data_IF_013976804062
#
_entry.id   IF_013976804062
#
_cell.length_a   1.000
_cell.length_b   1.000
_cell.length_c   1.000
_cell.angle_alpha   90.00
_cell.angle_beta   90.00
_cell.angle_gamma   90.00
#
_symmetry.space_group_name_H-M   'P 1'
#
loop_
_entity.id
_entity.type
_entity.pdbx_description
1 polymer ?
#
# COMPACT_ATOMS: atom_id res chain seq x y z
N UNK A 1 -21.54 -2.37 -9.34
CA UNK A 1 -20.64 -1.83 -10.84
C UNK A 1 -20.41 -3.37 -11.47
N UNK A 2 -20.31 -3.12 -12.55
CA UNK A 2 -20.29 -4.05 -13.64
C UNK A 2 -19.29 -5.26 -13.48
N UNK A 3 -19.79 -6.53 -14.26
CA UNK A 3 -19.05 -7.61 -13.52
C UNK A 3 -17.45 -7.35 -13.67
N UNK A 4 -17.51 -6.68 -15.22
CA UNK A 4 -15.74 -6.27 -16.34
C UNK A 4 -15.42 -5.80 -15.13
N UNK A 5 -15.62 -4.45 -14.59
CA UNK A 5 -14.87 -3.49 -13.73
C UNK A 5 -14.63 -4.15 -12.38
N UNK A 6 -15.45 -4.99 -11.80
CA UNK A 6 -15.24 -5.72 -10.38
C UNK A 6 -13.94 -6.34 -11.11
N UNK A 7 -14.07 -7.19 -11.88
CA UNK A 7 -12.80 -8.10 -12.44
C UNK A 7 -11.55 -7.44 -12.96
N UNK A 8 -11.56 -6.40 -13.49
CA UNK A 8 -10.29 -5.57 -13.72
C UNK A 8 -9.87 -4.99 -11.84
N UNK A 9 -10.53 -4.75 -11.43
CA UNK A 9 -10.24 -3.55 -10.20
C UNK A 9 -9.44 -5.13 -9.32
N UNK A 10 -9.54 -6.16 -9.69
CA UNK A 10 -9.17 -7.57 -8.45
C UNK A 10 -8.74 -8.04 -9.07
N UNK A 11 -8.50 -7.53 -10.28
CA UNK A 11 -6.89 -8.90 -11.31
C UNK A 11 -8.05 -10.32 -11.07
N UNK A 12 -9.17 -10.47 -11.42
CA UNK A 12 -9.82 -11.83 -11.82
C UNK A 12 -10.35 -11.69 -13.23
N UNK A 13 -10.75 -13.16 -13.75
CA UNK A 13 -11.37 -12.80 -14.75
C UNK A 13 -12.98 -13.55 -14.65
N UNK A 14 -13.24 -12.18 -15.56
CA UNK A 14 -14.71 -11.81 -15.73
C UNK A 14 -15.43 -13.66 -15.29
N UNK A 15 -15.05 -14.45 -15.84
CA UNK A 15 -15.59 -15.70 -15.55
C UNK A 15 -15.66 -16.20 -13.94
N UNK A 16 -14.74 -16.29 -13.51
CA UNK A 16 -14.62 -16.30 -11.75
C UNK A 16 -15.83 -15.33 -11.18
N UNK A 17 -15.85 -14.70 -11.34
CA UNK A 17 -17.03 -12.92 -10.81
C UNK A 17 -18.92 -13.89 -11.18
N UNK A 18 -19.00 -14.50 -12.40
CA UNK A 18 -19.95 -15.15 -12.66
C UNK A 18 -20.06 -16.48 -12.14
N UNK A 19 -19.34 -16.97 -11.76
CA UNK A 19 -19.19 -18.36 -10.77
C UNK A 19 -19.59 -18.08 -9.29
N UNK A 20 -18.92 -17.23 -8.96
CA UNK A 20 -18.74 -16.44 -7.59
C UNK A 20 -20.66 -16.16 -7.45
N UNK A 21 -21.20 -15.32 -8.31
CA UNK A 21 -22.74 -15.30 -7.84
C UNK A 21 -23.31 -16.55 -8.34
N UNK A 22 -22.81 -17.31 -8.28
CA UNK A 22 -23.81 -18.89 -8.12
C UNK A 22 -24.81 -19.13 -7.15
N UNK A 23 -25.51 -19.32 -6.71
CA UNK A 23 -26.01 -20.36 -5.14
C UNK A 23 -25.23 -21.46 -4.69
N UNK A 24 -25.11 -21.25 -3.33
CA UNK A 24 -24.55 -21.81 -2.44
C UNK A 24 -22.95 -21.70 -2.79
N UNK A 25 -22.43 -21.00 -4.03
CA UNK A 25 -21.26 -20.39 -3.65
C UNK A 25 -20.55 -19.90 -2.27
N UNK A 26 -19.40 -20.10 -1.43
CA UNK A 26 -18.72 -19.27 -0.41
C UNK A 26 -18.60 -17.85 -0.46
N UNK A 27 -18.47 -17.63 -1.85
CA UNK A 27 -18.35 -16.11 -2.27
C UNK A 27 -19.65 -15.19 -2.54
N UNK A 28 -20.36 -15.82 -2.51
CA UNK A 28 -21.54 -15.06 -3.45
C UNK A 28 -22.20 -13.64 -2.77
N UNK A 29 -21.87 -13.75 -1.38
CA UNK A 29 -22.19 -12.94 -0.11
C UNK A 29 -21.27 -11.51 -0.83
N UNK A 30 -20.42 -12.15 -1.42
CA UNK A 30 -19.09 -10.58 -1.54
C UNK A 30 -19.62 -10.87 -3.04
N UNK A 31 -19.56 -10.97 -4.01
CA UNK A 31 -20.45 -10.76 -5.56
C UNK A 31 -21.38 -10.12 -5.56
N UNK A 32 -22.15 -10.20 -4.32
CA UNK A 32 -23.75 -9.55 -4.24
C UNK A 32 -23.53 -8.28 -4.04
N UNK A 33 -22.11 -7.93 -2.51
CA UNK A 33 -22.02 -6.62 -2.27
C UNK A 33 -20.84 -6.01 -3.14
N UNK A 34 -20.22 -6.48 -3.97
CA UNK A 34 -19.36 -5.95 -4.74
C UNK A 34 -20.25 -4.98 -6.38
N UNK A 35 -21.09 -6.02 -6.66
CA UNK A 35 -22.72 -5.34 -7.68
C UNK A 35 -23.14 -4.57 -6.76
N UNK A 36 -23.13 -4.01 -6.00
CA UNK A 36 -24.15 -3.25 -5.55
C UNK A 36 -23.23 -1.93 -4.86
N UNK A 37 -22.17 -2.07 -4.61
CA UNK A 37 -21.40 -0.85 -3.89
C UNK A 37 -20.78 0.21 -4.78
N UNK A 38 -20.43 1.36 -5.09
CA UNK A 38 -20.29 2.09 -5.75
C UNK A 38 -18.53 2.04 -6.16
N UNK A 39 -18.20 2.68 -7.44
CA UNK A 39 -16.93 1.91 -7.66
C UNK A 39 -15.58 2.99 -7.09
N UNK A 40 -16.00 4.01 -6.55
CA UNK A 40 -15.04 5.05 -6.43
C UNK A 40 -14.94 4.89 -5.09
N UNK A 41 -16.16 4.41 -4.13
CA UNK A 41 -15.51 4.08 -2.66
C UNK A 41 -14.77 2.65 -2.35
N UNK A 42 -15.25 1.69 -3.64
CA UNK A 42 -13.84 0.34 -3.51
C UNK A 42 -12.70 0.84 -4.15
N UNK A 43 -12.53 1.72 -4.76
CA UNK A 43 -11.21 1.98 -5.28
C UNK A 43 -10.27 2.89 -4.47
N UNK A 44 -11.37 3.64 -3.43
CA UNK A 44 -10.65 4.00 -2.44
C UNK A 44 -10.13 3.30 -1.27
N UNK A 45 -10.98 2.24 -0.78
CA UNK A 45 -11.32 1.45 0.04
C UNK A 45 -9.58 0.12 -0.33
N UNK A 46 -9.62 -0.10 -1.54
CA UNK A 46 -8.75 -1.09 -2.40
C UNK A 46 -7.41 0.13 -2.10
N UNK A 47 -7.21 1.55 -2.43
CA UNK A 47 -6.45 2.21 -2.85
C UNK A 47 -5.91 2.07 -1.52
N UNK A 48 -6.32 2.37 -0.18
CA UNK A 48 -6.12 2.31 1.23
C UNK A 48 -6.00 1.43 1.99
N UNK A 49 -5.66 0.07 1.47
CA UNK A 49 -5.22 -1.06 1.28
C UNK A 49 -3.95 -1.52 0.82
N UNK A 50 -3.56 -0.75 -0.50
CA UNK A 50 -2.46 -1.11 -0.78
C UNK A 50 -1.36 0.06 -0.91
N UNK A 51 -1.89 1.62 -0.83
CA UNK A 51 -0.77 2.57 -1.13
C UNK A 51 0.52 2.31 0.03
N UNK A 52 0.03 1.93 1.30
CA UNK A 52 1.52 1.74 2.41
C UNK A 52 2.16 0.57 1.76
N UNK A 53 1.58 -0.78 0.91
CA UNK A 53 2.89 -1.39 0.39
C UNK A 53 3.83 -0.24 -0.92
N UNK A 54 3.39 0.53 -1.42
CA UNK A 54 4.02 1.26 -2.66
C UNK A 54 5.06 1.69 -1.92
N UNK A 55 5.15 2.51 -1.34
CA UNK A 55 5.74 3.18 -0.16
C UNK A 55 7.45 2.22 -0.21
N UNK A 56 6.76 0.94 0.48
CA UNK A 56 7.33 -0.18 0.77
C UNK A 56 8.12 -0.85 -0.62
N UNK A 57 7.30 -1.03 -1.47
CA UNK A 57 7.82 -1.36 -2.88
C UNK A 57 8.99 -0.99 -3.79
N UNK A 58 8.99 0.79 -3.29
CA UNK A 58 9.17 1.74 -4.03
C UNK A 58 11.44 1.59 -3.23
N UNK A 59 10.56 1.21 -1.91
CA UNK A 59 11.93 0.90 -1.36
C UNK A 59 12.83 -0.12 -1.32
N UNK A 60 12.30 -1.07 -1.49
CA UNK A 60 12.64 -2.74 -1.62
C UNK A 60 13.11 -2.63 -2.99
N UNK A 61 12.86 -1.84 -4.08
CA UNK A 61 12.48 -1.74 -5.64
C UNK A 61 14.46 -1.41 -5.77
N UNK A 62 14.48 -0.64 -5.34
CA UNK A 62 15.82 -0.27 -5.06
C UNK A 62 17.04 -0.70 -4.08
N UNK A 63 16.74 -1.46 -3.01
CA UNK A 63 17.19 -2.50 -2.76
C UNK A 63 18.11 -3.61 -3.44
N UNK A 64 16.59 -4.51 -4.45
CA UNK A 64 16.98 -5.11 -5.18
C UNK A 64 17.05 -6.66 -4.40
N UNK A 65 18.56 -6.68 -3.71
CA UNK A 65 18.39 -7.94 -2.91
C UNK A 65 17.10 -8.20 -1.82
N UNK A 66 16.55 -9.48 -2.27
CA UNK A 66 15.21 -9.37 -1.77
C UNK A 66 15.68 -9.94 0.24
N UNK A 67 16.64 -10.80 0.27
CA UNK A 67 17.28 -11.12 1.41
C UNK A 67 17.48 -9.94 2.52
N UNK A 68 17.53 -8.83 1.81
CA UNK A 68 17.59 -7.24 2.61
C UNK A 68 16.52 -6.35 2.65
N UNK A 69 15.24 -7.13 1.82
CA UNK A 69 14.38 -6.49 1.98
C UNK A 69 13.69 -5.57 3.54
N UNK A 70 13.07 -4.75 3.36
CA UNK A 70 12.21 -4.03 4.82
C UNK A 70 10.93 -4.10 4.77
N UNK A 71 10.25 -4.60 6.26
CA UNK A 71 8.89 -4.71 5.77
C UNK A 71 8.34 -3.19 5.98
N UNK A 72 7.30 -3.49 6.55
CA UNK A 72 6.32 -1.77 6.77
C UNK A 72 6.69 -0.96 8.01
N UNK A 73 6.98 -1.98 9.16
CA UNK A 73 7.28 -1.71 10.57
C UNK A 73 8.86 -0.81 10.31
N UNK A 74 9.86 -1.32 9.49
CA UNK A 74 11.20 -0.56 9.85
C UNK A 74 10.84 0.73 9.32
N UNK A 75 10.03 1.02 7.96
CA UNK A 75 9.73 1.95 7.29
C UNK A 75 9.13 3.49 8.47
N UNK A 76 8.11 2.83 8.74
CA UNK A 76 7.49 3.16 10.27
C UNK A 76 8.27 3.48 10.95
N UNK A 77 9.36 3.00 11.36
CA UNK A 77 10.28 3.63 12.98
C UNK A 77 11.22 4.46 11.88
N UNK A 78 11.57 4.55 10.73
CA UNK A 78 12.48 5.48 9.66
C UNK A 78 11.81 7.17 9.94
N UNK A 79 10.43 7.04 9.58
CA UNK A 79 9.72 8.05 9.54
C UNK A 79 9.06 8.50 10.65
N UNK A 80 8.86 7.70 11.94
CA UNK A 80 8.64 8.31 12.82
C UNK A 80 9.89 8.76 14.14
N UNK A 81 10.91 8.77 12.67
CA UNK A 81 12.59 9.78 13.84
C UNK A 81 13.11 8.72 14.23
N UNK A 82 12.99 7.14 14.60
CA UNK A 82 14.14 6.59 14.83
C UNK A 82 15.40 6.62 14.12
N UNK A 83 16.17 6.43 14.54
CA UNK A 83 17.94 6.74 13.79
C UNK A 83 18.18 5.36 13.38
N UNK A 84 18.41 5.47 12.45
CA UNK A 84 19.03 4.09 11.20
C UNK A 84 20.06 3.38 12.15
N UNK A 85 19.60 2.00 12.70
CA UNK A 85 20.78 1.26 13.10
C UNK A 85 21.98 0.61 12.18
N UNK A 86 21.26 -0.15 10.90
CA UNK A 86 21.48 -0.51 10.45
C UNK A 86 21.97 0.02 8.60
N UNK A 87 23.15 -0.30 8.13
CA UNK A 87 23.41 0.42 6.81
C UNK A 87 22.59 0.84 5.11
N UNK A 88 21.94 -0.82 6.20
CA UNK A 88 20.13 -1.05 4.72
C UNK A 88 19.13 0.25 5.23
N UNK A 89 19.01 0.31 6.22
CA UNK A 89 17.69 0.99 7.13
C UNK A 89 18.12 2.86 6.36
N UNK A 90 19.59 2.94 6.35
CA UNK A 90 19.92 4.08 6.24
C UNK A 90 20.01 4.93 4.85
N UNK A 91 20.15 3.36 3.71
CA UNK A 91 19.85 3.82 2.23
C UNK A 91 18.37 3.82 2.21
N UNK A 92 17.38 3.00 2.59
CA UNK A 92 16.54 2.96 2.90
C UNK A 92 15.45 4.51 2.88
N UNK A 93 16.16 4.86 4.15
CA UNK A 93 15.76 6.00 4.28
C UNK A 93 16.34 7.05 2.87
N UNK A 94 17.64 7.20 2.71
CA UNK A 94 17.66 8.03 1.26
C UNK A 94 16.65 7.86 0.05
N UNK A 95 16.25 6.39 -0.18
CA UNK A 95 15.78 6.24 -1.02
C UNK A 95 14.16 7.37 -1.01
N UNK A 96 13.74 7.03 0.09
CA UNK A 96 12.43 7.38 0.47
C UNK A 96 12.87 9.54 0.50
N UNK A 97 13.35 9.49 0.57
CA UNK A 97 14.03 11.18 0.10
C UNK A 97 14.12 11.34 -0.84
N UNK A 98 14.28 10.75 -1.88
CA UNK A 98 15.08 11.11 -3.26
C UNK A 98 14.39 10.39 -4.39
N UNK A 99 13.75 9.06 -3.60
CA UNK A 99 13.06 8.66 -5.21
C UNK A 99 11.31 8.00 -4.81
N UNK A 100 11.17 7.90 -3.78
CA UNK A 100 9.76 7.89 -3.12
C UNK A 100 8.53 9.23 -3.72
N UNK A 101 7.10 8.83 -4.01
CA UNK A 101 6.76 9.89 -4.52
C UNK A 101 5.95 10.47 -3.19
N UNK A 102 5.59 11.85 -3.00
CA UNK A 102 4.90 12.12 -2.00
C UNK A 102 3.35 11.66 -1.15
N UNK A 103 2.44 11.15 -2.77
CA UNK A 103 1.55 10.61 -2.12
C UNK A 103 2.04 9.44 -1.78
N UNK A 104 2.73 8.81 -2.04
CA UNK A 104 3.23 7.59 -0.87
C UNK A 104 3.78 7.31 -0.19
N UNK A 105 4.54 8.85 0.50
CA UNK A 105 4.66 8.95 1.86
C UNK A 105 3.52 9.32 2.69
N UNK A 106 2.54 9.92 2.16
CA UNK A 106 1.49 10.98 2.48
C UNK A 106 0.37 9.53 2.87
N UNK A 107 0.42 8.68 2.21
CA UNK A 107 -0.53 7.47 2.26
C UNK A 107 -0.45 6.74 3.20
N UNK A 108 1.24 6.23 2.99
CA UNK A 108 1.80 5.43 4.33
C UNK A 108 1.85 6.19 5.59
N UNK A 109 1.83 6.99 5.88
CA UNK A 109 2.06 8.19 7.26
C UNK A 109 0.04 7.87 7.87
N UNK A 110 -0.32 8.10 6.99
CA UNK A 110 -2.08 8.09 7.02
C UNK A 110 -2.69 6.71 7.50
N UNK A 111 -2.24 5.47 7.06
CA UNK A 111 -2.22 4.23 7.16
C UNK A 111 -2.05 3.85 8.66
N UNK A 112 -0.42 4.27 8.52
CA UNK A 112 0.28 3.63 9.55
C UNK A 112 -0.07 4.70 11.12
N UNK A 113 -0.90 5.70 11.06
CA UNK A 113 -0.90 7.27 11.72
C UNK A 113 0.14 8.07 12.30
N UNK A 114 1.62 8.11 11.41
CA UNK A 114 2.25 8.73 11.45
C UNK A 114 2.23 10.32 11.59
N UNK A 115 2.40 11.32 12.51
CA UNK A 115 2.25 12.39 12.43
C UNK A 115 2.95 13.45 11.49
N UNK A 116 2.49 13.99 10.39
CA UNK A 116 3.15 14.75 9.18
C UNK A 116 4.26 15.47 9.90
N UNK A 117 4.19 15.85 11.02
CA UNK A 117 4.87 16.83 11.32
C UNK A 117 6.91 16.08 11.52
N UNK A 118 7.03 15.16 12.28
CA UNK A 118 7.47 13.64 12.08
C UNK A 118 7.76 13.57 10.68
N UNK A 119 7.19 13.35 10.08
CA UNK A 119 7.78 13.08 8.51
C UNK A 119 8.57 14.00 7.93
N UNK A 120 7.78 15.00 8.13
CA UNK A 120 8.35 16.46 7.32
C UNK A 120 10.29 16.84 8.42
N UNK A 121 10.32 16.66 9.47
CA UNK A 121 11.47 16.64 10.37
C UNK A 121 12.46 15.65 9.71
N UNK A 122 12.03 14.35 9.47
CA UNK A 122 12.55 13.13 9.08
C UNK A 122 13.31 13.28 7.35
N UNK A 123 12.03 14.15 6.59
CA UNK A 123 12.85 14.21 5.74
C UNK A 123 13.92 15.68 4.87
N UNK A 124 13.34 16.99 5.63
CA UNK A 124 13.78 17.73 5.54
C UNK A 124 14.75 17.95 6.42
N UNK A 125 15.03 17.70 7.85
CA UNK A 125 15.79 18.17 8.64
C UNK A 125 17.12 17.75 8.96
N UNK A 126 16.99 16.16 8.64
CA UNK A 126 17.98 14.94 9.01
C UNK A 126 18.05 14.75 10.17
N UNK A 127 18.66 13.84 11.42
CA UNK A 127 18.33 13.32 12.40
C UNK A 127 19.07 14.47 13.41
#
# INVERSE_FOLDING_TARGET
MKAKEIADIFGVPQSTLNEWKKEGHSKKALADFLTNVDKESILKLYKSATAYDMLVATVNASIGNESKHLGANDIKKLLMGKTPEQPIEKYALDIIKTEALKEEIEDFAMHFKIPMKKVHKVLHYGY
#
